data_IF_336276097339
#
_entry.id   IF_336276097339
#
_cell.length_a   1.000
_cell.length_b   1.000
_cell.length_c   1.000
_cell.angle_alpha   90.00
_cell.angle_beta   90.00
_cell.angle_gamma   90.00
#
_symmetry.space_group_name_H-M   'P 1'
#
loop_
_entity.id
_entity.type
_entity.pdbx_description
1 polymer ?
#
# COMPACT_ATOMS: atom_id res chain seq x y z
N UNK A 1 19.93 21.30 13.81
CA UNK A 1 18.38 20.54 13.87
C UNK A 1 18.27 21.21 12.80
N UNK A 2 17.49 20.29 11.76
CA UNK A 2 17.15 21.13 10.45
C UNK A 2 15.62 21.58 10.94
N UNK A 3 15.54 22.78 11.01
CA UNK A 3 14.47 23.34 10.40
C UNK A 3 13.77 23.61 9.07
N UNK A 4 12.84 22.70 9.11
CA UNK A 4 11.63 22.30 8.10
C UNK A 4 11.29 23.29 7.14
N UNK A 5 11.38 24.17 6.49
CA UNK A 5 10.52 25.84 6.20
C UNK A 5 9.46 25.32 6.19
N UNK A 6 8.93 24.59 5.09
CA UNK A 6 7.43 24.01 4.78
C UNK A 6 6.66 24.07 6.00
N UNK A 7 7.34 23.28 7.44
CA UNK A 7 6.94 23.13 8.68
C UNK A 7 6.35 23.94 9.43
N UNK A 8 7.55 25.02 9.22
CA UNK A 8 7.36 26.62 9.87
C UNK A 8 5.73 27.49 9.25
N UNK A 9 6.06 27.33 7.87
CA UNK A 9 4.53 27.68 7.22
C UNK A 9 3.34 27.35 7.02
N UNK A 10 3.62 26.29 7.81
CA UNK A 10 2.07 25.15 8.01
C UNK A 10 2.04 25.57 9.64
N UNK A 11 2.51 25.77 10.04
CA UNK A 11 2.51 26.35 11.52
C UNK A 11 1.66 27.66 11.74
N UNK A 12 2.34 28.24 11.20
CA UNK A 12 2.00 29.86 10.79
C UNK A 12 0.77 29.97 10.17
N UNK A 13 0.53 29.22 9.09
CA UNK A 13 -1.05 29.09 8.31
C UNK A 13 -2.31 28.57 9.34
N UNK A 14 -1.79 27.39 10.29
CA UNK A 14 -2.68 26.90 11.08
C UNK A 14 -2.76 27.60 12.44
N UNK A 15 -1.80 28.26 12.53
CA UNK A 15 -2.59 29.39 13.94
C UNK A 15 -3.24 31.33 13.97
N UNK A 16 -2.86 31.36 12.08
CA UNK A 16 -3.21 32.28 11.89
C UNK A 16 -5.13 31.65 11.36
N UNK A 17 -5.59 30.53 11.39
CA UNK A 17 -6.81 30.21 10.93
C UNK A 17 -6.81 29.78 12.20
N UNK A 18 -6.64 29.19 12.96
CA UNK A 18 -7.00 28.91 14.40
C UNK A 18 -7.39 30.21 15.48
N UNK A 19 -6.70 31.27 15.24
CA UNK A 19 -6.87 32.69 15.90
C UNK A 19 -8.05 33.08 14.86
N UNK A 20 -8.73 32.96 13.85
CA UNK A 20 -9.79 33.61 13.03
C UNK A 20 -10.95 32.98 13.53
N UNK A 21 -11.10 31.65 13.88
CA UNK A 21 -11.94 31.07 14.62
C UNK A 21 -11.75 30.61 16.18
N UNK A 22 -11.13 31.71 17.24
CA UNK A 22 -10.97 32.21 18.24
C UNK A 22 -10.66 30.20 18.84
N UNK A 23 -9.47 29.59 17.99
CA UNK A 23 -9.49 28.38 18.54
C UNK A 23 -10.81 27.19 19.22
N UNK A 24 -11.49 27.61 18.47
CA UNK A 24 -12.93 26.79 18.81
C UNK A 24 -13.10 25.53 17.78
N UNK A 25 -12.41 24.37 18.27
CA UNK A 25 -12.75 23.19 16.89
C UNK A 25 -14.01 22.77 16.60
N UNK A 26 -15.26 23.68 17.07
CA UNK A 26 -16.57 23.20 16.08
C UNK A 26 -16.73 23.97 15.81
N UNK A 27 -16.79 25.37 15.74
CA UNK A 27 -16.71 26.34 14.77
C UNK A 27 -15.88 25.94 13.14
N UNK A 28 -14.64 25.72 13.58
CA UNK A 28 -13.31 25.42 12.48
C UNK A 28 -14.23 23.88 11.45
N UNK A 29 -14.99 23.24 12.59
CA UNK A 29 -15.38 21.70 11.49
C UNK A 29 -16.77 22.16 11.20
N UNK A 30 -17.48 23.35 11.70
CA UNK A 30 -19.02 23.35 11.15
C UNK A 30 -18.68 24.55 9.47
N UNK A 31 -17.54 25.30 9.37
CA UNK A 31 -16.81 26.00 8.81
C UNK A 31 -16.26 24.93 7.04
N UNK A 32 -15.88 23.92 7.65
CA UNK A 32 -15.36 23.34 6.63
C UNK A 32 -16.59 21.93 6.21
N UNK A 33 -17.48 21.91 6.79
CA UNK A 33 -18.80 21.08 6.91
C UNK A 33 -19.55 21.92 5.33
N UNK A 34 -19.60 23.45 5.63
CA UNK A 34 -19.97 24.15 5.14
C UNK A 34 -19.70 23.99 3.31
N UNK A 35 -18.18 24.02 3.35
CA UNK A 35 -16.87 24.10 1.86
C UNK A 35 -17.53 23.53 1.46
N UNK A 36 -17.72 21.87 2.17
CA UNK A 36 -17.41 20.63 1.40
C UNK A 36 -19.02 20.82 1.29
N UNK A 37 -20.04 21.16 1.62
CA UNK A 37 -21.25 20.96 1.16
C UNK A 37 -21.25 22.21 -0.35
N UNK A 38 -21.18 23.42 0.46
CA UNK A 38 -20.56 24.27 -0.72
C UNK A 38 -19.33 23.52 -2.43
N UNK A 39 -18.82 22.78 -2.35
CA UNK A 39 -17.91 22.12 -3.18
C UNK A 39 -18.69 21.69 -4.15
N UNK A 40 -19.91 21.02 -4.33
CA UNK A 40 -20.84 20.14 -5.44
C UNK A 40 -19.97 18.51 -5.22
N UNK A 41 -18.94 18.35 -4.45
CA UNK A 41 -18.36 17.32 -4.88
C UNK A 41 -18.79 15.95 -4.05
N UNK A 42 -19.35 15.05 -4.83
CA UNK A 42 -20.31 14.16 -4.61
C UNK A 42 -18.88 13.01 -3.59
N UNK A 43 -19.54 12.88 -2.23
CA UNK A 43 -19.08 11.83 -1.55
C UNK A 43 -19.46 10.53 -2.10
N UNK A 44 -18.36 9.84 -2.47
CA UNK A 44 -18.37 8.40 -3.52
C UNK A 44 -17.58 7.52 -2.53
N UNK A 45 -18.21 6.47 -2.01
CA UNK A 45 -17.85 4.93 -1.78
C UNK A 45 -17.59 4.46 -2.46
N UNK A 46 -15.89 4.35 -2.90
CA UNK A 46 -15.13 3.68 -3.71
C UNK A 46 -15.07 1.79 -3.19
N UNK A 47 -15.92 1.08 -4.24
CA UNK A 47 -14.89 -0.41 -3.23
C UNK A 47 -13.71 -0.37 -3.44
N UNK A 48 -13.45 -1.35 -2.00
CA UNK A 48 -11.59 -1.30 -1.34
C UNK A 48 -11.17 -1.64 -2.84
N UNK A 49 -9.80 -1.18 -2.91
CA UNK A 49 -8.69 -1.36 -4.38
C UNK A 49 -8.32 -2.90 -4.11
N UNK A 50 -9.19 -3.63 -4.97
CA UNK A 50 -8.94 -5.43 -5.37
C UNK A 50 -7.67 -5.95 -5.33
N UNK A 51 -6.46 -4.70 -5.39
CA UNK A 51 -5.08 -4.66 -5.84
C UNK A 51 -3.99 -5.14 -4.63
N UNK A 52 -4.82 -5.90 -3.61
CA UNK A 52 -3.90 -6.45 -2.43
C UNK A 52 -3.50 -8.22 -2.42
N UNK A 53 -3.10 -8.52 -2.03
CA UNK A 53 -2.72 -9.96 -2.41
C UNK A 53 -3.52 -10.40 -1.00
N UNK A 54 -4.28 -11.59 -0.91
CA UNK A 54 -4.26 -11.85 0.58
C UNK A 54 -3.63 -12.19 1.49
N UNK A 55 -4.49 -12.40 2.78
CA UNK A 55 -3.66 -13.12 4.14
C UNK A 55 -2.76 -14.23 3.87
N UNK A 56 -3.88 -15.35 3.00
CA UNK A 56 -2.93 -16.66 2.82
C UNK A 56 -1.61 -16.44 2.24
N UNK A 57 -2.06 -15.97 0.90
CA UNK A 57 -0.83 -15.53 0.15
C UNK A 57 -0.14 -15.18 0.66
N UNK A 58 0.16 -13.96 1.81
CA UNK A 58 1.07 -13.05 2.49
C UNK A 58 1.63 -13.91 3.37
N UNK A 59 1.40 -15.16 4.22
CA UNK A 59 1.64 -16.55 4.55
C UNK A 59 2.61 -16.60 3.45
N UNK A 60 2.03 -16.72 2.99
CA UNK A 60 2.76 -18.17 1.76
C UNK A 60 3.78 -17.49 1.38
N UNK A 61 3.82 -16.37 0.19
CA UNK A 61 5.06 -15.58 0.52
C UNK A 61 6.38 -15.82 1.35
N UNK A 62 6.11 -15.37 2.66
CA UNK A 62 6.86 -15.58 3.28
C UNK A 62 7.59 -16.86 3.73
N UNK A 63 6.95 -17.72 3.93
CA UNK A 63 7.00 -19.36 3.72
C UNK A 63 8.49 -19.84 2.79
N UNK A 64 7.80 -19.26 1.47
CA UNK A 64 8.71 -19.26 0.42
C UNK A 64 10.06 -18.87 0.17
N UNK A 65 10.00 -17.44 0.95
CA UNK A 65 11.33 -16.62 0.51
C UNK A 65 12.17 -16.94 2.21
N UNK A 66 11.78 -17.55 3.31
CA UNK A 66 12.07 -18.17 4.27
C UNK A 66 12.65 -19.18 3.60
N UNK A 67 11.97 -20.04 2.58
CA UNK A 67 13.19 -21.53 1.77
C UNK A 67 14.06 -21.33 0.86
N UNK A 68 13.81 -20.11 0.51
CA UNK A 68 14.52 -19.37 -0.69
C UNK A 68 16.21 -18.74 0.30
N UNK A 69 15.74 -17.93 1.41
CA UNK A 69 16.57 -17.64 2.36
C UNK A 69 17.55 -18.56 2.77
N UNK A 70 17.14 -19.63 3.03
CA UNK A 70 17.72 -20.86 3.70
C UNK A 70 18.31 -21.67 2.64
N UNK A 71 18.28 -21.86 2.02
CA UNK A 71 18.98 -21.94 0.37
C UNK A 71 20.17 -21.29 0.11
N UNK A 72 20.13 -20.20 0.12
CA UNK A 72 20.93 -19.11 0.29
C UNK A 72 20.81 -18.88 -1.89
N UNK A 73 19.28 -18.98 -1.96
CA UNK A 73 19.16 -18.56 -2.94
C UNK A 73 18.60 -16.86 -3.53
N UNK A 74 19.03 -16.17 -4.53
CA UNK A 74 18.76 -15.03 -4.43
C UNK A 74 17.06 -14.87 -4.86
N UNK A 75 16.20 -13.98 -4.37
CA UNK A 75 15.20 -13.30 -5.18
C UNK A 75 15.19 -12.21 -6.51
N UNK A 76 15.04 -12.37 -7.60
CA UNK A 76 15.46 -11.56 -8.62
C UNK A 76 14.04 -10.96 -8.65
N UNK A 77 12.83 -11.34 -8.67
CA UNK A 77 11.34 -10.59 -9.14
C UNK A 77 10.80 -11.10 -8.27
N UNK A 78 9.84 -10.15 -7.45
CA UNK A 78 8.42 -10.54 -6.36
C UNK A 78 7.66 -9.13 -7.15
N UNK A 79 6.44 -9.99 -7.67
CA UNK A 79 5.55 -9.14 -8.68
C UNK A 79 3.94 -9.56 -7.99
N UNK A 80 2.99 -9.25 -7.59
CA UNK A 80 1.86 -9.64 -7.67
C UNK A 80 0.81 -8.67 -9.02
N UNK A 81 0.53 -9.87 -9.93
CA UNK A 81 -0.59 -9.62 -10.78
C UNK A 81 -2.35 -9.44 -10.39
N UNK A 82 -2.97 -7.96 -10.18
CA UNK A 82 -4.14 -7.99 -9.99
C UNK A 82 -5.07 -8.75 -10.84
N UNK A 83 -5.32 -8.74 -12.04
CA UNK A 83 -5.52 -9.87 -13.05
C UNK A 83 -5.85 -11.25 -12.86
N UNK A 84 -4.60 -11.70 -12.57
CA UNK A 84 -4.74 -13.17 -12.44
C UNK A 84 -5.04 -13.40 -11.09
N UNK A 85 -4.80 -12.60 -10.00
CA UNK A 85 -4.34 -12.51 -8.63
C UNK A 85 -3.37 -13.62 -7.78
N UNK A 86 -2.34 -13.63 -8.66
CA UNK A 86 -1.20 -14.72 -8.08
C UNK A 86 -0.26 -13.54 -8.15
N UNK A 87 0.60 -13.95 -6.82
CA UNK A 87 2.50 -13.46 -6.79
C UNK A 87 3.10 -14.43 -7.96
N UNK A 88 4.11 -13.70 -8.58
CA UNK A 88 5.15 -14.78 -9.02
C UNK A 88 6.43 -13.71 -8.41
N UNK A 89 6.82 -15.50 -7.98
CA UNK A 89 8.38 -15.11 -7.83
C UNK A 89 9.75 -15.84 -8.42
N UNK A 90 10.27 -15.19 -8.90
CA UNK A 90 11.90 -15.43 -9.72
C UNK A 90 12.78 -15.39 -8.83
N UNK A 91 13.37 -17.12 -8.79
CA UNK A 91 14.54 -16.77 -7.55
C UNK A 91 15.49 -17.86 -8.19
N UNK A 92 16.54 -18.09 -7.95
CA UNK A 92 17.65 -18.96 -7.82
C UNK A 92 19.08 -18.16 -8.79
N UNK A 93 20.06 -18.74 -8.44
CA UNK A 93 21.32 -18.28 -9.01
C UNK A 93 21.44 -18.01 -10.83
N UNK A 94 20.60 -18.84 -11.31
CA UNK A 94 20.62 -18.99 -12.51
C UNK A 94 19.36 -18.57 -13.20
N UNK A 95 18.59 -18.18 -11.97
CA UNK A 95 17.10 -17.61 -12.62
C UNK A 95 15.83 -18.57 -12.72
N UNK A 96 16.15 -19.76 -12.59
CA UNK A 96 15.49 -20.90 -13.22
C UNK A 96 14.17 -21.50 -12.39
N UNK A 97 14.53 -20.46 -10.94
CA UNK A 97 13.29 -20.89 -10.33
C UNK A 97 11.93 -20.18 -10.88
N UNK A 98 10.73 -20.04 -11.10
CA UNK A 98 10.00 -19.78 -10.87
C UNK A 98 8.56 -20.39 -9.79
N UNK A 99 8.03 -19.55 -9.21
CA UNK A 99 7.17 -19.36 -8.20
C UNK A 99 5.77 -18.54 -8.21
N UNK A 100 5.19 -19.31 -7.79
CA UNK A 100 3.58 -19.22 -8.34
C UNK A 100 3.16 -19.19 -7.08
N UNK A 101 2.22 -18.20 -6.16
CA UNK A 101 1.55 -18.02 -5.04
C UNK A 101 -0.01 -17.69 -5.57
N UNK A 102 -0.91 -18.60 -5.41
CA UNK A 102 -2.38 -18.44 -5.80
C UNK A 102 -2.77 -17.32 -4.61
N UNK A 103 -4.36 -16.84 -5.01
CA UNK A 103 -5.24 -16.12 -3.77
C UNK A 103 -5.56 -17.27 -2.58
N UNK A 104 -6.13 -18.73 -2.78
CA UNK A 104 -5.78 -19.50 -2.05
C UNK A 104 -4.49 -19.55 -1.03
N UNK A 105 -3.29 -19.23 -1.12
CA UNK A 105 -1.93 -19.60 -0.16
C UNK A 105 -1.40 -21.03 -0.94
N UNK A 106 -1.62 -21.77 -1.68
CA UNK A 106 -1.15 -22.58 -2.29
C UNK A 106 -0.57 -21.90 -2.96
N UNK A 107 0.72 -22.18 -3.62
CA UNK A 107 1.89 -22.37 -3.91
C UNK A 107 2.30 -23.56 -5.01
N UNK A 108 3.19 -23.46 -6.04
CA UNK A 108 4.10 -24.31 -6.94
C UNK A 108 5.33 -23.58 -7.58
N UNK A 109 6.22 -24.48 -7.92
CA UNK A 109 6.71 -24.41 -9.30
C UNK A 109 6.48 -24.14 -10.29
N UNK A 110 6.75 -23.06 -11.27
CA UNK A 110 5.84 -23.29 -12.21
C UNK A 110 6.74 -24.29 -13.43
N UNK A 111 6.56 -25.61 -13.85
CA UNK A 111 7.23 -26.50 -14.50
C UNK A 111 7.10 -26.22 -15.84
N UNK A 112 6.70 -25.17 -16.22
CA UNK A 112 7.02 -24.55 -17.59
C UNK A 112 8.44 -25.43 -18.45
N UNK A 113 8.16 -27.02 -18.54
CA UNK A 113 8.93 -27.84 -19.53
C UNK A 113 8.27 -27.49 -21.14
N UNK A 114 8.16 -27.01 -22.06
CA UNK A 114 7.76 -26.79 -22.95
C UNK A 114 9.25 -26.19 -23.87
#
# INVERSE_FOLDING_TARGET
MWQDEILDEIHKFREEHAKSFNYDLDAMFLDWQKKQAESGRQLVSLPPKQGLPTAEQAFACVRVCQMLSNGYQPIHVFRYNPNTKTVFILAGVTESWEILVFSSGKWRFNDDQT
#
